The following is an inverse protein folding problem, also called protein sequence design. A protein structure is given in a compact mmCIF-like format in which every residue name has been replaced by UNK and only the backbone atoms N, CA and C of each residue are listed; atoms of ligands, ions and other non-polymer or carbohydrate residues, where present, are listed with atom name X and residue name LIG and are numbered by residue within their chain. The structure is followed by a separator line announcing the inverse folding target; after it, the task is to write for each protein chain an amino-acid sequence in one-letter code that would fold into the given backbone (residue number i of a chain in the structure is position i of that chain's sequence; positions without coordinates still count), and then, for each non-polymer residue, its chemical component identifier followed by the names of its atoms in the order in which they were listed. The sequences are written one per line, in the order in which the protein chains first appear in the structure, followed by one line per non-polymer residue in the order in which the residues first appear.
data_IF_321778057528
#
_entry.id   IF_321778057528
#
_cell.length_a   1.000
_cell.length_b   1.000
_cell.length_c   1.000
_cell.angle_alpha   90.00
_cell.angle_beta   90.00
_cell.angle_gamma   90.00
#
_symmetry.space_group_name_H-M   'P 1'
#
loop_
_entity.id
_entity.type
_entity.pdbx_description
1 polymer ?
#
# COMPACT_ATOMS: atom_id res chain seq x y z
N UNK A 1 -19.28 -36.81 34.44
CA UNK A 1 -18.65 -35.76 33.21
C UNK A 1 -17.72 -34.99 33.32
N UNK A 2 -16.53 -35.53 32.48
CA UNK A 2 -15.09 -35.01 32.79
C UNK A 2 -14.83 -34.04 31.30
N UNK A 3 -15.61 -32.80 31.81
CA UNK A 3 -15.03 -32.04 30.61
C UNK A 3 -13.79 -31.69 30.89
N UNK A 4 -13.42 -32.23 28.86
CA UNK A 4 -11.56 -32.37 29.31
C UNK A 4 -11.54 -30.33 29.12
N UNK A 5 -10.70 -30.11 29.95
CA UNK A 5 -10.16 -28.59 29.84
C UNK A 5 -9.37 -28.40 28.38
N UNK A 6 -9.11 -29.13 27.95
CA UNK A 6 -8.20 -29.52 26.24
C UNK A 6 -9.39 -29.09 25.08
N UNK A 7 -10.64 -29.56 25.28
CA UNK A 7 -11.96 -29.13 24.63
C UNK A 7 -12.58 -27.93 24.95
N UNK A 8 -12.77 -27.33 26.02
CA UNK A 8 -12.69 -26.19 26.63
C UNK A 8 -12.10 -25.06 25.65
N UNK A 9 -10.82 -25.13 25.46
CA UNK A 9 -9.51 -24.58 25.44
C UNK A 9 -9.25 -24.38 23.86
N UNK A 10 -10.04 -25.34 23.54
CA UNK A 10 -9.68 -25.51 21.56
C UNK A 10 -8.65 -25.84 21.69
N UNK A 11 -7.78 -26.63 22.42
CA UNK A 11 -6.14 -27.57 22.59
C UNK A 11 -6.49 -28.87 21.70
N UNK A 12 -6.81 -29.20 20.18
CA UNK A 12 -6.92 -30.46 19.94
C UNK A 12 -5.78 -30.88 19.75
N UNK A 13 -4.26 -31.26 20.21
CA UNK A 13 -3.07 -31.66 19.55
C UNK A 13 -2.96 -33.30 20.45
N UNK A 14 -2.44 -33.84 19.75
CA UNK A 14 -2.03 -34.96 19.74
C UNK A 14 -1.02 -35.44 21.01
N UNK A 15 -1.23 -35.87 22.17
CA UNK A 15 -0.25 -36.26 23.10
C UNK A 15 0.29 -35.23 24.02
N UNK A 16 -0.97 -33.78 23.72
CA UNK A 16 -0.70 -32.57 24.63
C UNK A 16 -2.17 -32.81 25.27
N UNK A 17 -2.24 -33.55 26.75
CA UNK A 17 -3.09 -32.95 28.10
C UNK A 17 -2.74 -32.05 28.83
N UNK A 18 -3.70 -31.12 28.77
CA UNK A 18 -3.99 -30.24 30.05
C UNK A 18 -4.47 -30.69 31.04
N UNK A 19 -3.80 -31.04 32.35
CA UNK A 19 -4.20 -31.93 33.51
C UNK A 19 -4.80 -30.92 34.44
N UNK A 20 -4.93 -30.05 34.66
CA UNK A 20 -5.50 -28.81 36.13
C UNK A 20 -5.30 -27.90 35.81
N UNK A 21 -6.37 -27.21 35.89
CA UNK A 21 -6.71 -25.76 35.76
C UNK A 21 -6.34 -25.21 37.12
N UNK A 22 -5.33 -24.26 37.14
CA UNK A 22 -4.31 -23.58 39.03
C UNK A 22 -5.21 -22.71 39.13
N UNK A 23 -5.93 -21.58 38.42
CA UNK A 23 -7.27 -20.79 38.48
C UNK A 23 -5.81 -19.56 38.33
N UNK A 24 -6.02 -18.24 39.25
CA UNK A 24 -5.74 -17.04 38.50
C UNK A 24 -4.20 -17.19 39.86
N UNK A 25 -3.27 -16.29 39.12
CA UNK A 25 -2.07 -15.90 39.76
C UNK A 25 -1.71 -14.63 39.59
N UNK A 26 -0.52 -13.67 39.98
CA UNK A 26 -0.67 -12.62 39.41
C UNK A 26 1.31 -13.03 39.18
N UNK A 27 1.43 -12.86 37.84
CA UNK A 27 2.52 -12.75 36.70
C UNK A 27 2.82 -11.29 36.39
N UNK A 28 4.57 -11.27 36.07
CA UNK A 28 4.62 -9.60 35.37
C UNK A 28 3.99 -8.66 36.33
N UNK A 29 3.01 -8.58 37.48
CA UNK A 29 2.52 -7.78 37.94
C UNK A 29 0.80 -7.55 37.43
N UNK A 30 0.38 -8.85 36.69
CA UNK A 30 -0.82 -8.97 36.20
C UNK A 30 -1.10 -10.41 36.54
N UNK A 31 -2.59 -10.28 37.12
CA UNK A 31 -3.53 -11.30 37.34
C UNK A 31 -3.24 -12.13 36.03
N UNK A 32 -3.20 -13.67 35.96
CA UNK A 32 -3.16 -14.08 34.93
C UNK A 32 -3.87 -15.75 35.23
N UNK A 33 -4.37 -16.35 34.26
CA UNK A 33 -4.68 -17.80 34.29
C UNK A 33 -3.79 -18.75 34.46
N UNK A 34 -3.21 -19.67 35.20
CA UNK A 34 -2.67 -20.70 34.71
C UNK A 34 -3.03 -22.39 34.83
N UNK A 35 -2.64 -23.03 33.51
CA UNK A 35 -3.06 -24.11 33.47
C UNK A 35 -2.19 -25.27 33.51
N UNK A 36 -1.94 -26.45 33.97
CA UNK A 36 -0.81 -27.38 33.87
C UNK A 36 -1.36 -28.18 32.95
N UNK A 37 -0.17 -28.33 32.35
CA UNK A 37 -0.33 -30.19 31.21
C UNK A 37 0.78 -30.39 31.39
N UNK A 38 0.68 -31.88 30.16
CA UNK A 38 1.93 -32.93 30.21
C UNK A 38 1.72 -33.07 29.27
N UNK A 39 3.26 -33.14 28.04
CA UNK A 39 3.27 -34.14 26.74
C UNK A 39 3.85 -35.33 26.87
N UNK A 40 3.46 -35.73 26.66
CA UNK A 40 4.32 -37.78 26.25
C UNK A 40 3.68 -38.46 25.14
N UNK A 41 4.40 -39.28 24.58
CA UNK A 41 4.12 -39.98 24.01
C UNK A 41 5.56 -41.30 23.73
N UNK A 42 5.24 -42.06 23.27
CA UNK A 42 6.53 -43.40 22.60
C UNK A 42 7.07 -42.86 20.97
N UNK A 43 8.50 -42.43 21.64
CA UNK A 43 9.20 -42.01 20.40
C UNK A 43 9.34 -43.66 19.08
N UNK A 44 9.14 -42.79 18.14
CA UNK A 44 9.40 -44.22 16.80
C UNK A 44 10.77 -44.46 16.69
N UNK A 45 11.46 -43.07 16.78
CA UNK A 45 13.01 -43.70 16.40
C UNK A 45 13.27 -42.26 17.17
N UNK A 46 15.19 -42.38 17.39
CA UNK A 46 15.74 -41.07 18.28
C UNK A 46 16.14 -39.91 17.40
N UNK A 47 15.44 -38.63 17.97
CA UNK A 47 15.92 -37.25 17.01
C UNK A 47 17.23 -37.25 16.64
N UNK A 48 18.20 -37.83 17.26
CA UNK A 48 19.32 -37.55 17.29
C UNK A 48 20.41 -38.66 16.52
N UNK A 49 20.19 -39.88 16.23
CA UNK A 49 20.49 -40.58 15.61
C UNK A 49 19.95 -41.06 15.17
N UNK A 50 18.52 -41.45 14.66
CA UNK A 50 17.90 -42.21 13.85
C UNK A 50 17.73 -43.55 14.08
N UNK A 51 18.00 -44.11 15.29
CA UNK A 51 17.72 -45.43 15.37
C UNK A 51 15.79 -45.63 15.55
N UNK A 52 15.79 -46.83 15.38
CA UNK A 52 14.29 -47.20 15.90
C UNK A 52 14.41 -47.69 17.40
N UNK A 53 13.19 -47.27 17.91
CA UNK A 53 12.88 -47.78 19.11
C UNK A 53 12.01 -49.33 19.56
N UNK A 54 13.23 -49.66 18.68
CA UNK A 54 13.10 -51.36 19.31
C UNK A 54 13.97 -51.98 20.61
N UNK A 55 12.73 -52.94 21.20
CA UNK A 55 13.44 -53.24 22.21
C UNK A 55 13.78 -52.29 23.63
N UNK A 56 13.38 -51.45 23.16
CA UNK A 56 13.11 -50.16 24.40
C UNK A 56 14.53 -49.37 24.59
N UNK A 57 15.06 -49.26 23.25
CA UNK A 57 16.51 -48.27 23.70
C UNK A 57 16.25 -46.86 23.71
N UNK A 58 14.99 -46.73 23.76
CA UNK A 58 14.73 -45.08 23.74
C UNK A 58 13.85 -44.96 25.25
N UNK A 59 14.14 -44.64 26.07
CA UNK A 59 13.43 -44.35 27.55
C UNK A 59 13.49 -43.30 28.17
N UNK A 60 12.10 -43.03 28.65
CA UNK A 60 11.39 -41.88 29.08
C UNK A 60 12.86 -41.64 30.24
N UNK A 61 12.97 -40.26 30.56
CA UNK A 61 13.91 -39.58 31.70
C UNK A 61 13.56 -38.06 31.71
N UNK A 62 12.55 -38.30 32.79
CA UNK A 62 12.36 -36.97 33.54
C UNK A 62 11.53 -36.01 32.58
N UNK A 63 11.27 -35.12 32.82
CA UNK A 63 10.32 -33.76 32.07
C UNK A 63 11.00 -32.26 32.53
N UNK A 64 10.87 -31.78 31.22
CA UNK A 64 11.21 -30.74 31.29
C UNK A 64 10.34 -29.34 31.42
N UNK A 65 9.89 -28.62 32.36
CA UNK A 65 9.05 -27.76 32.88
C UNK A 65 9.56 -26.37 31.61
N UNK A 66 7.99 -25.92 30.80
CA UNK A 66 8.09 -24.74 30.17
C UNK A 66 6.62 -24.11 30.35
N UNK A 67 6.89 -22.36 30.62
CA UNK A 67 5.88 -21.94 30.74
C UNK A 67 5.56 -21.42 29.44
N UNK A 68 4.74 -21.89 28.63
CA UNK A 68 3.94 -21.19 27.34
C UNK A 68 2.58 -20.35 27.46
N UNK A 69 3.28 -19.46 26.83
CA UNK A 69 2.07 -18.30 27.05
C UNK A 69 0.95 -18.87 25.71
N UNK A 70 -0.76 -18.67 25.99
CA UNK A 70 -1.44 -19.21 25.29
C UNK A 70 -2.05 -17.96 24.81
N UNK A 71 -2.14 -16.95 24.93
CA UNK A 71 -2.63 -15.60 24.40
C UNK A 71 -3.91 -15.33 25.37
N UNK A 72 -4.93 -14.60 25.47
CA UNK A 72 -6.31 -13.98 26.33
C UNK A 72 -7.39 -15.34 26.25
N UNK A 73 -7.41 -15.14 27.33
CA UNK A 73 -8.98 -16.10 27.90
C UNK A 73 -9.24 -14.98 29.10
N UNK A 74 -10.60 -14.48 28.32
CA UNK A 74 -11.42 -13.64 28.84
C UNK A 74 -10.34 -12.43 29.13
N UNK A 75 -9.77 -12.04 28.18
CA UNK A 75 -9.02 -10.54 28.27
C UNK A 75 -8.09 -10.44 29.14
N UNK A 76 -7.50 -12.18 30.14
CA UNK A 76 -6.66 -12.32 30.89
C UNK A 76 -5.22 -12.81 30.14
N UNK A 77 -4.17 -12.95 30.27
CA UNK A 77 -3.15 -13.52 30.08
C UNK A 77 -3.18 -15.23 30.17
N UNK A 78 -3.07 -15.52 29.83
CA UNK A 78 -2.95 -17.24 30.14
C UNK A 78 -1.91 -17.84 29.92
N UNK A 79 -1.40 -18.79 30.96
CA UNK A 79 -0.35 -19.34 30.61
C UNK A 79 -0.40 -21.05 30.96
N UNK A 80 0.56 -22.06 30.28
CA UNK A 80 0.08 -23.28 30.30
C UNK A 80 1.90 -24.02 31.12
N UNK A 81 1.26 -24.21 32.77
CA UNK A 81 2.89 -24.87 32.73
C UNK A 81 3.08 -26.22 32.10
N UNK A 82 3.54 -26.23 31.00
CA UNK A 82 3.72 -27.75 30.30
C UNK A 82 5.03 -28.59 31.11
N UNK A 83 4.82 -29.57 30.78
CA UNK A 83 5.73 -30.84 31.50
C UNK A 83 5.79 -31.73 30.04
N UNK A 84 7.06 -31.08 29.49
CA UNK A 84 7.62 -32.14 28.43
C UNK A 84 8.54 -33.03 28.54
N UNK A 85 8.07 -34.56 28.08
CA UNK A 85 8.80 -35.38 28.71
C UNK A 85 10.27 -35.67 27.66
N UNK A 86 11.18 -35.79 28.67
CA UNK A 86 12.25 -35.91 27.82
C UNK A 86 12.65 -37.70 27.71
N UNK A 87 13.84 -37.68 26.68
CA UNK A 87 13.97 -38.96 26.17
C UNK A 87 15.43 -39.40 26.39
N UNK A 88 15.96 -40.40 26.43
CA UNK A 88 16.91 -40.97 26.29
C UNK A 88 17.59 -41.92 25.79
N UNK A 89 18.14 -41.81 24.51
CA UNK A 89 18.96 -43.32 23.42
C UNK A 89 20.24 -43.84 24.48
N UNK A 90 19.66 -45.32 24.34
CA UNK A 90 21.27 -45.65 24.90
C UNK A 90 21.55 -46.15 23.72
N UNK A 91 21.65 -45.70 22.85
CA UNK A 91 22.77 -46.62 21.43
C UNK A 91 23.44 -45.34 21.59
N UNK A 92 22.84 -43.96 21.39
CA UNK A 92 23.58 -42.66 21.04
C UNK A 92 24.36 -41.86 22.52
N UNK A 93 23.28 -42.41 23.47
CA UNK A 93 23.61 -41.46 25.18
C UNK A 93 23.13 -40.39 25.02
N UNK A 94 22.36 -39.78 23.79
CA UNK A 94 22.09 -38.38 24.05
C UNK A 94 20.40 -38.41 24.23
N UNK A 95 20.18 -37.30 24.80
CA UNK A 95 18.70 -36.93 25.77
C UNK A 95 18.33 -35.84 24.27
N UNK A 96 16.75 -36.18 23.96
CA UNK A 96 15.67 -35.30 23.30
C UNK A 96 14.82 -35.24 24.10
N UNK A 97 14.00 -34.06 23.85
CA UNK A 97 12.46 -33.64 24.04
C UNK A 97 10.97 -33.92 23.48
N UNK A 98 10.51 -34.04 24.15
CA UNK A 98 9.02 -34.23 23.04
C UNK A 98 8.78 -32.88 22.75
N UNK A 99 8.27 -33.19 21.15
CA UNK A 99 7.59 -31.98 20.51
C UNK A 99 6.53 -32.12 20.26
N UNK A 100 5.40 -30.89 20.07
CA UNK A 100 4.29 -30.96 19.80
C UNK A 100 3.80 -29.59 18.67
N UNK A 101 3.36 -29.96 17.73
CA UNK A 101 2.70 -28.69 16.86
C UNK A 101 2.34 -27.42 17.49
N UNK A 102 1.74 -27.32 18.86
CA UNK A 102 1.68 -26.26 19.14
C UNK A 102 2.27 -25.40 19.74
N UNK A 103 3.71 -25.38 19.66
CA UNK A 103 4.59 -25.18 20.37
C UNK A 103 6.04 -24.86 19.60
N UNK A 104 7.03 -24.34 19.05
CA UNK A 104 8.39 -24.47 18.21
C UNK A 104 9.05 -24.71 19.20
N UNK A 105 10.22 -25.74 18.82
CA UNK A 105 11.40 -25.97 19.96
C UNK A 105 11.98 -24.75 20.40
N UNK A 106 12.13 -24.21 21.58
CA UNK A 106 12.73 -22.99 22.21
C UNK A 106 12.36 -22.01 22.33
N UNK A 107 10.55 -22.35 21.83
CA UNK A 107 10.11 -21.00 22.34
C UNK A 107 8.85 -21.18 23.14
N UNK A 108 8.60 -19.81 23.79
CA UNK A 108 7.82 -19.79 25.20
C UNK A 108 6.15 -19.17 24.68
N UNK A 109 5.76 -19.37 23.84
CA UNK A 109 4.72 -18.45 22.98
C UNK A 109 4.01 -19.55 21.92
N UNK A 110 2.50 -19.56 22.38
CA UNK A 110 1.88 -20.64 21.35
C UNK A 110 1.90 -19.89 20.08
N UNK A 111 1.58 -21.01 19.12
CA UNK A 111 1.73 -21.26 17.35
C UNK A 111 0.14 -20.21 17.54
N UNK A 112 -0.86 -20.72 18.09
CA UNK A 112 -2.27 -19.52 18.02
C UNK A 112 -2.07 -18.26 18.10
N UNK A 113 -0.93 -17.90 19.18
CA UNK A 113 -0.26 -16.49 19.28
C UNK A 113 -0.12 -16.43 18.35
N UNK A 114 1.17 -16.89 17.90
CA UNK A 114 1.87 -16.50 16.98
C UNK A 114 1.15 -16.23 15.40
N UNK A 115 0.11 -16.95 15.05
CA UNK A 115 -1.09 -17.04 13.82
C UNK A 115 -1.86 -15.55 14.35
N UNK A 116 -2.47 -15.30 15.60
CA UNK A 116 -2.98 -14.25 16.02
C UNK A 116 -2.12 -12.95 15.87
N UNK A 117 -1.25 -13.15 16.15
CA UNK A 117 0.11 -11.82 15.59
C UNK A 117 0.24 -11.97 14.31
N UNK A 118 0.00 -12.28 13.54
CA UNK A 118 0.46 -12.58 11.48
C UNK A 118 -0.95 -12.13 10.96
N UNK A 119 -2.15 -12.42 11.62
CA UNK A 119 -3.26 -12.21 11.61
C UNK A 119 -3.53 -10.22 11.80
N UNK A 120 -2.63 -9.79 12.91
CA UNK A 120 -2.89 -8.74 13.47
C UNK A 120 -2.11 -7.40 12.44
N UNK A 121 -1.18 -7.92 12.06
CA UNK A 121 -0.11 -7.76 11.23
C UNK A 121 -0.41 -7.41 9.73
N UNK A 122 -1.25 -7.96 9.51
CA UNK A 122 -2.33 -7.58 7.57
C UNK A 122 -3.28 -6.79 8.13
N UNK A 123 -3.51 -6.25 9.53
CA UNK A 123 -4.16 -4.78 9.62
C UNK A 123 -3.61 -3.97 9.45
N UNK A 124 -4.24 -2.36 9.31
CA UNK A 124 -3.99 -0.97 10.06
C UNK A 124 -3.64 -0.96 11.28
N UNK A 125 -2.70 -1.19 11.77
CA UNK A 125 -2.47 -0.81 13.10
C UNK A 125 -0.37 -0.61 13.63
N UNK A 126 -0.32 -0.23 14.67
CA UNK A 126 0.75 -0.08 15.10
C UNK A 126 1.16 -1.28 15.75
N UNK A 127 2.59 -1.84 15.44
CA UNK A 127 3.34 -2.55 16.59
C UNK A 127 3.08 -2.99 17.87
N UNK A 128 2.70 -1.79 18.15
CA UNK A 128 2.94 -1.22 19.45
C UNK A 128 1.05 -1.66 19.87
N UNK A 129 0.20 -1.25 19.49
CA UNK A 129 -1.07 -1.38 19.62
C UNK A 129 -1.17 -3.54 19.56
N UNK A 130 -0.80 -3.80 18.42
CA UNK A 130 -0.45 -5.53 19.01
C UNK A 130 -0.15 -5.77 19.66
N UNK A 131 0.98 -5.42 20.20
CA UNK A 131 2.23 -6.53 20.84
C UNK A 131 0.83 -5.72 22.36
N UNK A 132 0.07 -4.89 22.74
CA UNK A 132 -0.62 -4.40 24.03
C UNK A 132 -1.77 -5.08 23.84
N UNK A 133 -2.37 -5.15 22.40
CA UNK A 133 -3.94 -5.97 22.28
C UNK A 133 -3.59 -7.96 22.73
N UNK A 134 -2.25 -8.16 22.41
CA UNK A 134 -1.86 -9.47 22.58
C UNK A 134 -1.11 -9.59 24.51
N UNK A 135 -1.01 -8.90 24.99
CA UNK A 135 -0.32 -8.58 26.16
C UNK A 135 1.74 -9.49 25.97
N UNK A 136 1.70 -9.14 24.86
CA UNK A 136 3.52 -9.22 24.55
C UNK A 136 4.61 -8.36 24.16
N UNK A 137 5.49 -8.24 24.52
CA UNK A 137 6.38 -7.07 24.05
C UNK A 137 6.11 -6.23 22.90
N UNK A 138 6.46 -5.32 21.97
CA UNK A 138 6.45 -4.80 21.20
C UNK A 138 8.04 -5.36 20.38
N UNK A 139 8.77 -5.98 20.96
CA UNK A 139 9.79 -6.28 20.43
C UNK A 139 9.81 -8.07 20.19
N UNK A 140 8.54 -8.60 20.37
CA UNK A 140 8.37 -9.73 20.27
C UNK A 140 7.72 -9.98 18.61
N UNK A 141 6.44 -8.78 19.00
CA UNK A 141 5.90 -8.24 17.39
C UNK A 141 6.87 -7.92 16.24
N UNK A 142 7.92 -7.43 16.56
CA UNK A 142 8.91 -7.32 15.48
C UNK A 142 9.71 -8.20 14.94
N UNK A 143 10.01 -9.38 16.29
CA UNK A 143 10.97 -10.26 15.72
C UNK A 143 9.96 -11.26 14.97
N UNK A 144 8.63 -11.18 14.95
CA UNK A 144 7.51 -12.18 14.25
C UNK A 144 7.33 -11.41 13.04
N UNK A 145 7.47 -10.62 12.80
CA UNK A 145 6.92 -9.25 11.74
C UNK A 145 8.74 -10.49 10.65
N UNK A 146 9.55 -9.71 11.30
CA UNK A 146 10.86 -10.42 10.75
C UNK A 146 10.68 -11.37 10.04
N UNK A 147 10.37 -12.63 11.14
CA UNK A 147 9.90 -14.06 10.69
C UNK A 147 9.15 -14.67 9.48
N UNK A 148 8.18 -13.66 9.74
CA UNK A 148 6.66 -13.78 8.36
C UNK A 148 7.06 -13.09 7.38
N UNK A 149 7.82 -12.53 7.36
CA UNK A 149 8.34 -11.48 6.25
C UNK A 149 9.51 -12.07 5.22
N UNK A 150 9.81 -13.06 6.19
CA UNK A 150 10.96 -14.09 5.11
C UNK A 150 10.15 -14.96 4.24
N UNK A 151 8.65 -15.14 4.48
CA UNK A 151 7.57 -16.29 3.62
C UNK A 151 7.12 -15.53 2.81
N UNK A 152 7.27 -14.14 3.07
CA UNK A 152 6.36 -13.41 1.92
C UNK A 152 7.08 -13.01 0.32
N UNK A 153 6.60 -14.13 -0.23
CA UNK A 153 6.89 -14.00 -1.72
C UNK A 153 6.15 -12.95 -2.35
N UNK A 154 6.58 -12.24 -3.00
CA UNK A 154 5.97 -11.04 -3.86
C UNK A 154 6.00 -11.83 -5.25
N UNK A 155 4.81 -11.76 -5.67
CA UNK A 155 4.46 -12.42 -7.07
C UNK A 155 5.28 -11.99 -8.19
N UNK A 156 6.40 -10.81 -7.99
CA UNK A 156 7.43 -10.40 -8.57
C UNK A 156 8.42 -11.40 -9.04
N UNK A 157 8.58 -12.59 -8.50
CA UNK A 157 9.56 -13.44 -8.75
C UNK A 157 9.54 -14.25 -10.39
N UNK A 158 8.13 -14.05 -11.05
CA UNK A 158 7.85 -15.09 -12.25
C UNK A 158 7.22 -14.77 -13.12
N UNK A 159 6.46 -13.81 -12.69
CA UNK A 159 5.77 -13.21 -14.59
C UNK A 159 5.03 -12.03 -13.71
N UNK A 160 5.73 -11.12 -15.46
CA UNK A 160 5.41 -9.83 -15.13
C UNK A 160 3.63 -9.99 -15.61
N UNK A 161 2.39 -9.04 -14.99
CA UNK A 161 1.01 -8.73 -15.86
C UNK A 161 1.06 -7.92 -17.37
N UNK A 162 0.07 -8.09 -17.73
CA UNK A 162 0.07 -7.54 -19.30
C UNK A 162 -0.30 -6.16 -19.08
N UNK A 163 -0.65 -5.38 -17.80
CA UNK A 163 -1.24 -4.26 -18.18
C UNK A 163 -0.07 -3.85 -16.50
N UNK A 164 0.47 -2.96 -16.30
CA UNK A 164 1.41 -2.52 -15.20
C UNK A 164 0.83 -0.93 -15.33
N UNK A 165 0.67 -0.60 -13.92
CA UNK A 165 1.02 0.95 -13.53
C UNK A 165 2.33 1.47 -12.59
N UNK A 166 2.70 2.25 -13.18
CA UNK A 166 3.87 2.27 -12.07
C UNK A 166 3.44 4.25 -11.53
N UNK A 167 4.21 4.19 -10.29
CA UNK A 167 4.28 5.22 -9.41
C UNK A 167 5.24 5.58 -8.26
N UNK A 168 5.19 6.18 -7.79
CA UNK A 168 6.14 6.62 -6.26
C UNK A 168 5.08 7.17 -5.23
N UNK A 169 6.21 6.36 -4.18
CA UNK A 169 5.64 7.39 -2.49
C UNK A 169 7.03 7.74 -1.62
N UNK A 170 7.04 8.75 -0.99
CA UNK A 170 7.48 9.48 -0.26
C UNK A 170 8.58 8.06 0.76
N UNK A 171 9.41 7.50 0.67
CA UNK A 171 10.20 6.23 1.19
C UNK A 171 10.52 6.83 2.80
N UNK A 172 11.42 5.86 3.35
CA UNK A 172 11.72 5.90 4.92
C UNK A 172 13.61 6.82 4.73
N UNK A 173 13.59 7.15 5.79
CA UNK A 173 15.37 7.81 5.45
C UNK A 173 16.56 7.01 5.32
N UNK A 174 16.15 5.85 5.55
CA UNK A 174 17.36 4.68 5.40
C UNK A 174 18.08 4.10 4.03
N UNK A 175 17.13 5.21 3.14
CA UNK A 175 17.12 4.62 1.43
C UNK A 175 17.93 6.38 1.11
N UNK A 176 18.99 6.06 0.14
CA UNK A 176 19.44 6.77 -0.58
C UNK A 176 18.34 7.89 -1.16
N UNK A 177 17.33 7.70 -2.07
CA UNK A 177 16.22 8.28 -2.40
C UNK A 177 15.21 8.51 -1.68
N UNK A 178 14.64 10.03 -1.83
CA UNK A 178 13.36 10.76 -1.09
C UNK A 178 11.99 9.61 -0.98
N UNK A 179 12.23 9.27 -2.39
CA UNK A 179 10.90 8.30 -3.08
C UNK A 179 11.35 6.36 -3.28
N UNK A 180 9.97 5.53 -3.07
CA UNK A 180 10.60 4.62 -3.57
C UNK A 180 9.47 4.69 -4.60
N UNK A 181 9.83 3.11 -5.37
CA UNK A 181 8.95 3.11 -6.51
C UNK A 181 8.04 1.85 -5.80
N UNK A 182 6.70 1.88 -6.72
CA UNK A 182 5.80 0.98 -6.62
C UNK A 182 5.19 0.72 -8.32
N UNK A 183 4.97 -1.15 -7.93
CA UNK A 183 4.25 -0.87 -9.38
C UNK A 183 3.27 -1.56 -9.29
N UNK A 184 1.82 -2.03 -10.07
CA UNK A 184 1.18 -3.08 -9.53
C UNK A 184 0.55 -3.65 -10.98
N UNK A 185 -0.45 -4.13 -10.91
CA UNK A 185 -1.42 -4.76 -11.89
C UNK A 185 -1.96 -3.72 -12.17
N UNK A 186 -2.55 -3.12 -13.25
CA UNK A 186 -4.03 -1.85 -13.54
C UNK A 186 -5.02 -2.97 -13.83
N UNK A 187 -5.27 -4.31 -13.76
CA UNK A 187 -6.63 -4.83 -14.23
C UNK A 187 -6.70 -5.56 -12.49
N UNK A 188 -6.15 -6.08 -11.57
CA UNK A 188 -6.92 -6.59 -10.59
C UNK A 188 -6.44 -5.29 -9.61
N UNK A 189 -5.84 -4.49 -9.41
CA UNK A 189 -4.84 -3.65 -8.77
C UNK A 189 -4.30 -4.24 -7.68
N UNK A 190 -3.79 -5.23 -7.95
CA UNK A 190 -2.42 -5.68 -6.68
C UNK A 190 -1.15 -5.23 -6.81
N UNK A 191 -0.39 -5.44 -6.08
CA UNK A 191 0.84 -4.77 -5.75
C UNK A 191 1.72 -5.48 -6.24
N UNK A 192 2.36 -5.44 -6.58
CA UNK A 192 3.35 -7.02 -7.84
C UNK A 192 4.76 -6.99 -6.19
N UNK A 193 5.44 -5.36 -6.66
CA UNK A 193 6.34 -5.19 -6.15
C UNK A 193 6.53 -3.58 -5.33
N UNK A 194 7.98 -3.65 -4.43
CA UNK A 194 8.07 -2.04 -3.74
C UNK A 194 9.71 -1.95 -4.02
N UNK A 195 10.27 -0.95 -4.76
CA UNK A 195 11.52 -1.03 -4.49
C UNK A 195 11.85 0.61 -3.79
N UNK A 196 13.32 0.02 -2.93
CA UNK A 196 13.38 1.36 -2.34
C UNK A 196 13.96 2.69 -3.03
N UNK A 197 13.81 2.69 -4.75
CA UNK A 197 14.40 3.55 -5.12
C UNK A 197 13.39 3.96 -6.88
N UNK A 198 13.49 4.94 -6.97
CA UNK A 198 12.76 4.87 -8.30
C UNK A 198 14.06 5.53 -9.77
N UNK A 199 14.90 5.77 -9.33
CA UNK A 199 15.92 6.07 -10.48
C UNK A 199 15.95 5.27 -11.27
N UNK A 200 16.31 5.21 -13.25
CA UNK A 200 16.21 4.88 -13.98
C UNK A 200 17.12 3.70 -13.61
N UNK A 201 18.50 3.98 -13.33
CA UNK A 201 19.14 2.85 -13.25
C UNK A 201 18.53 1.36 -12.49
N UNK A 202 18.39 2.00 -11.67
CA UNK A 202 17.88 0.72 -10.22
C UNK A 202 16.84 -0.27 -10.74
N UNK A 203 15.94 0.74 -11.48
CA UNK A 203 14.70 -0.03 -11.68
C UNK A 203 15.35 -0.69 -13.17
N UNK A 204 15.90 -0.61 -14.08
CA UNK A 204 16.53 -1.04 -15.65
C UNK A 204 17.26 -2.36 -15.05
N UNK A 205 18.13 -2.48 -13.99
CA UNK A 205 18.73 -3.72 -13.19
C UNK A 205 17.80 -4.51 -12.71
N UNK A 206 17.12 -3.76 -12.27
CA UNK A 206 15.36 -4.63 -11.54
C UNK A 206 14.44 -5.44 -12.56
N UNK A 207 14.26 -4.83 -13.36
CA UNK A 207 13.59 -5.20 -14.31
C UNK A 207 14.27 -6.08 -15.30
N UNK A 208 15.31 -6.41 -15.70
CA UNK A 208 16.40 -6.64 -16.19
C UNK A 208 16.50 -8.44 -15.78
N UNK A 209 16.26 -8.65 -14.62
CA UNK A 209 15.65 -9.99 -14.12
C UNK A 209 14.86 -10.58 -14.38
N UNK A 210 14.31 -10.31 -15.07
CA UNK A 210 12.44 -10.66 -16.16
C UNK A 210 13.26 -10.69 -17.39
N UNK A 211 12.71 -12.27 -17.84
CA UNK A 211 13.59 -12.63 -19.11
C UNK A 211 12.96 -11.74 -20.62
N UNK A 212 13.03 -11.38 -21.57
CA UNK A 212 13.02 -10.69 -22.48
C UNK A 212 11.72 -10.99 -22.78
N UNK A 213 11.03 -12.45 -23.10
CA UNK A 213 9.92 -12.99 -23.27
C UNK A 213 8.72 -12.65 -22.51
N UNK A 214 9.58 -12.13 -20.95
CA UNK A 214 8.01 -12.13 -20.08
C UNK A 214 8.05 -10.37 -20.18
N UNK A 215 9.04 -9.61 -20.60
CA UNK A 215 8.44 -7.71 -20.79
C UNK A 215 7.87 -7.72 -21.82
N UNK A 216 8.15 -8.51 -23.21
CA UNK A 216 7.69 -8.09 -24.21
C UNK A 216 5.97 -8.93 -24.34
N UNK A 217 5.51 -9.63 -22.81
CA UNK A 217 4.13 -9.63 -22.81
C UNK A 217 3.20 -8.17 -22.29
N UNK A 218 4.25 -7.57 -21.80
CA UNK A 218 3.28 -6.59 -20.84
C UNK A 218 3.07 -5.60 -22.70
N UNK A 219 1.69 -5.09 -22.47
CA UNK A 219 0.72 -4.80 -23.35
C UNK A 219 0.73 -3.31 -23.12
N UNK A 220 0.79 -3.02 -21.73
CA UNK A 220 0.37 -1.75 -21.51
C UNK A 220 1.24 -0.94 -20.17
N UNK A 221 1.76 0.03 -19.86
CA UNK A 221 2.16 0.66 -18.31
C UNK A 221 1.50 2.24 -18.36
N UNK A 222 0.86 2.40 -17.26
CA UNK A 222 -0.01 3.70 -17.17
C UNK A 222 1.36 4.16 -16.39
N UNK A 223 1.69 5.37 -16.48
CA UNK A 223 2.40 6.03 -15.31
C UNK A 223 1.94 7.68 -15.46
N UNK A 224 2.66 8.53 -14.33
CA UNK A 224 3.04 9.82 -14.23
C UNK A 224 3.45 10.75 -15.92
N UNK A 225 3.02 11.71 -16.11
CA UNK A 225 3.86 12.35 -16.87
C UNK A 225 5.54 12.39 -16.81
N UNK A 226 6.48 11.83 -16.94
CA UNK A 226 7.37 11.65 -16.13
C UNK A 226 8.49 11.12 -16.96
N UNK A 227 9.32 12.14 -17.29
CA UNK A 227 9.92 11.44 -18.68
C UNK A 227 10.96 10.59 -18.89
N UNK A 228 11.40 10.12 -17.37
CA UNK A 228 12.51 9.25 -17.08
C UNK A 228 11.87 7.91 -17.07
N UNK A 229 10.85 7.76 -16.66
CA UNK A 229 9.89 6.38 -17.31
C UNK A 229 9.50 6.46 -18.37
N UNK A 230 9.13 6.97 -19.15
CA UNK A 230 8.82 7.18 -20.45
C UNK A 230 9.74 6.37 -21.36
N UNK A 231 11.50 7.00 -21.14
CA UNK A 231 12.18 6.23 -21.54
C UNK A 231 12.86 4.58 -21.06
N UNK A 232 12.58 4.55 -19.37
CA UNK A 232 12.36 3.32 -19.01
C UNK A 232 11.72 2.12 -19.36
N UNK A 233 10.31 2.77 -19.96
CA UNK A 233 9.30 1.68 -20.09
C UNK A 233 9.93 1.52 -22.28
N UNK A 234 10.33 2.21 -22.72
CA UNK A 234 10.43 2.03 -23.96
C UNK A 234 11.90 1.07 -24.12
N UNK A 235 12.84 1.33 -23.82
CA UNK A 235 14.19 0.51 -23.58
C UNK A 235 13.64 -0.94 -22.54
N UNK A 236 12.92 -1.35 -22.46
CA UNK A 236 12.78 -2.36 -21.59
C UNK A 236 11.06 -3.35 -21.73
N UNK A 237 10.33 -2.72 -22.18
CA UNK A 237 8.97 -2.90 -22.80
C UNK A 237 8.71 -2.61 -24.02
N UNK A 238 9.35 -3.08 -24.91
CA UNK A 238 9.04 -2.64 -26.72
C UNK A 238 7.79 -2.74 -27.09
N UNK A 239 7.06 -4.02 -26.46
CA UNK A 239 5.65 -3.76 -27.12
C UNK A 239 5.17 -2.97 -26.50
N UNK A 240 4.89 -2.78 -25.19
CA UNK A 240 4.30 -1.90 -24.29
C UNK A 240 3.39 -0.25 -24.79
N UNK A 241 2.31 -0.33 -24.53
CA UNK A 241 1.89 1.02 -24.95
C UNK A 241 2.22 1.75 -23.55
N UNK A 242 2.19 3.15 -24.26
CA UNK A 242 2.85 4.06 -22.70
C UNK A 242 1.57 4.58 -22.38
N UNK A 243 0.63 4.84 -21.04
CA UNK A 243 -0.63 5.21 -20.95
C UNK A 243 -0.16 6.31 -20.16
N UNK A 244 -0.62 7.49 -20.54
CA UNK A 244 -0.52 8.82 -19.52
C UNK A 244 -1.63 8.94 -18.76
N UNK A 245 -1.29 9.15 -17.06
CA UNK A 245 -2.33 9.25 -16.00
C UNK A 245 -3.38 10.50 -16.50
N UNK A 246 -4.70 10.20 -16.82
CA UNK A 246 -5.29 11.29 -17.13
C UNK A 246 -5.60 12.58 -16.58
N UNK A 247 -5.82 11.67 -14.89
CA UNK A 247 -5.85 12.97 -13.53
C UNK A 247 -4.63 13.97 -13.60
N UNK A 248 -3.32 13.74 -14.16
CA UNK A 248 -2.40 14.62 -14.27
C UNK A 248 -2.49 15.70 -15.64
N UNK A 249 -3.06 14.90 -16.74
CA UNK A 249 -3.30 15.68 -17.82
C UNK A 249 -4.23 17.08 -17.66
N UNK A 250 -5.68 16.30 -17.05
CA UNK A 250 -6.37 17.17 -16.31
C UNK A 250 -5.63 18.29 -15.50
N UNK A 251 -5.51 17.95 -14.37
CA UNK A 251 -4.37 18.75 -13.14
C UNK A 251 -3.52 19.77 -13.69
N UNK A 252 -2.76 19.44 -15.14
CA UNK A 252 -1.88 20.05 -15.46
C UNK A 252 -2.57 21.53 -16.25
N UNK A 253 -3.52 21.17 -16.75
CA UNK A 253 -4.29 22.06 -17.48
C UNK A 253 -5.07 23.12 -16.62
N UNK A 254 -5.90 22.40 -15.82
CA UNK A 254 -6.85 23.34 -14.37
C UNK A 254 -5.44 24.49 -13.60
N UNK A 255 -4.16 23.70 -13.53
CA UNK A 255 -3.37 24.26 -12.67
C UNK A 255 -2.65 25.83 -13.08
N UNK A 256 -2.79 25.45 -15.02
CA UNK A 256 -2.15 26.55 -15.52
C UNK A 256 -3.10 27.83 -15.62
N UNK A 257 -4.57 27.11 -15.35
CA UNK A 257 -5.95 28.63 -15.71
C UNK A 257 -5.61 29.59 -14.07
N UNK A 258 -5.73 28.57 -13.55
CA UNK A 258 -6.00 29.41 -11.96
C UNK A 258 -4.75 29.80 -11.83
N UNK A 259 -3.34 29.52 -12.19
CA UNK A 259 -2.09 30.16 -12.33
C UNK A 259 -1.85 31.74 -13.08
N UNK A 260 -2.50 31.65 -13.97
CA UNK A 260 -2.76 33.06 -15.02
C UNK A 260 -3.32 33.79 -13.94
N UNK A 261 -4.72 33.23 -13.43
CA UNK A 261 -6.09 33.73 -12.84
C UNK A 261 -5.15 34.89 -11.78
N UNK A 262 -3.71 33.50 -10.85
CA UNK A 262 -3.48 34.56 -9.48
C UNK A 262 -2.23 35.67 -10.12
N UNK A 263 -1.99 35.12 -11.63
CA UNK A 263 -1.02 36.61 -11.94
C UNK A 263 -2.01 37.50 -12.19
N UNK A 264 -2.93 38.07 -13.16
CA UNK A 264 -3.79 38.84 -13.04
C UNK A 264 -3.98 39.16 -11.97
N UNK A 265 -4.83 38.05 -10.98
CA UNK A 265 -5.49 39.04 -9.70
C UNK A 265 -4.60 39.79 -8.71
N UNK A 266 -3.28 39.22 -8.91
CA UNK A 266 -1.88 40.63 -8.24
C UNK A 266 -1.69 41.63 -9.10
N UNK A 267 -2.07 41.73 -10.53
CA UNK A 267 -2.17 42.60 -10.90
C UNK A 267 -2.47 44.05 -10.78
N UNK A 268 -3.93 43.44 -9.82
CA UNK A 268 -4.94 44.39 -9.38
C UNK A 268 -4.95 44.64 -8.17
N UNK A 269 -3.68 44.04 -7.33
CA UNK A 269 -3.74 44.16 -5.65
C UNK A 269 -3.77 45.54 -5.25
N UNK A 270 -3.20 46.53 -5.75
CA UNK A 270 -2.84 48.00 -5.39
C UNK A 270 -3.67 48.91 -5.93
N UNK A 271 -3.88 48.38 -7.32
CA UNK A 271 -4.83 49.21 -8.07
C UNK A 271 -5.89 48.88 -7.73
N UNK A 272 -6.49 47.80 -7.90
CA UNK A 272 -8.09 48.30 -8.16
C UNK A 272 -8.49 46.71 -7.15
N UNK A 273 -8.91 46.68 -5.99
CA UNK A 273 -8.71 46.32 -5.00
C UNK A 273 -10.04 45.76 -4.93
N UNK A 274 -11.14 46.06 -5.79
CA UNK A 274 -12.56 44.84 -5.96
C UNK A 274 -12.45 44.31 -6.82
N UNK A 275 -10.99 44.33 -7.72
CA UNK A 275 -11.51 43.27 -8.87
C UNK A 275 -9.96 42.29 -8.41
N UNK A 276 -9.63 42.27 -7.41
CA UNK A 276 -8.42 41.69 -6.83
C UNK A 276 -9.48 40.37 -5.58
N UNK A 277 -10.24 41.42 -5.25
CA UNK A 277 -11.07 40.08 -4.18
C UNK A 277 -12.29 39.61 -4.73
N UNK A 278 -12.74 39.57 -6.15
CA UNK A 278 -13.30 38.85 -7.13
C UNK A 278 -13.20 37.91 -7.53
N UNK A 279 -11.36 38.01 -8.22
CA UNK A 279 -11.00 36.89 -8.63
C UNK A 279 -10.29 36.16 -7.66
N UNK A 280 -10.02 36.71 -6.21
CA UNK A 280 -9.79 35.97 -5.25
C UNK A 280 -10.94 34.57 -4.69
N UNK A 281 -12.43 35.63 -4.95
CA UNK A 281 -13.11 34.78 -3.90
C UNK A 281 -13.85 33.49 -4.80
N UNK A 282 -13.50 34.35 -6.52
CA UNK A 282 -14.49 33.23 -7.38
C UNK A 282 -13.59 32.11 -8.37
N UNK A 283 -12.44 31.58 -7.33
CA UNK A 283 -11.29 31.46 -8.49
C UNK A 283 -12.34 29.84 -8.80
N UNK A 284 -12.81 28.67 -8.00
CA UNK A 284 -13.90 27.57 -8.14
C UNK A 284 -14.52 27.85 -9.57
N UNK A 285 -15.52 28.99 -9.52
CA UNK A 285 -16.03 29.08 -10.96
C UNK A 285 -14.88 29.29 -12.36
N UNK A 286 -13.69 29.21 -12.01
CA UNK A 286 -12.99 29.69 -13.22
C UNK A 286 -12.62 28.07 -13.73
N UNK A 287 -12.38 26.86 -13.00
CA UNK A 287 -12.35 25.49 -13.05
C UNK A 287 -13.68 25.02 -13.37
N UNK A 288 -14.58 25.04 -13.17
CA UNK A 288 -16.02 24.69 -13.63
C UNK A 288 -16.01 24.49 -14.42
N UNK A 289 -16.65 23.19 -15.42
CA UNK A 289 -16.84 23.14 -17.09
C UNK A 289 -17.73 24.66 -17.74
N UNK A 290 -17.31 25.17 -18.34
CA UNK A 290 -18.25 26.20 -18.33
C UNK A 290 -20.01 25.78 -19.02
N UNK A 291 -20.13 24.33 -19.13
CA UNK A 291 -21.62 23.53 -19.59
C UNK A 291 -21.89 24.00 -18.22
N UNK A 292 -21.43 23.47 -16.82
CA UNK A 292 -21.93 23.09 -15.55
C UNK A 292 -21.92 24.31 -14.82
N UNK A 293 -21.91 25.66 -15.90
CA UNK A 293 -22.18 27.20 -15.12
C UNK A 293 -23.48 27.24 -15.22
N UNK A 294 -24.54 27.76 -13.96
CA UNK A 294 -25.56 27.76 -14.35
C UNK A 294 -25.99 29.51 -15.02
N UNK A 295 -26.38 29.35 -16.04
CA UNK A 295 -27.37 30.36 -16.69
C UNK A 295 -28.18 31.04 -16.28
N UNK A 296 -29.11 30.60 -15.69
CA UNK A 296 -31.09 30.73 -15.32
C UNK A 296 -30.53 31.71 -14.06
N UNK A 297 -30.14 30.48 -12.69
CA UNK A 297 -30.68 31.16 -11.73
C UNK A 297 -29.52 32.60 -11.21
N UNK A 298 -30.13 33.47 -11.32
CA UNK A 298 -29.69 34.51 -10.85
C UNK A 298 -30.13 34.96 -8.83
N UNK A 299 -28.10 35.72 -8.31
CA UNK A 299 -28.41 35.31 -6.81
C UNK A 299 -27.38 36.60 -6.92
N UNK A 300 -27.68 36.74 -5.12
CA UNK A 300 -26.88 38.32 -4.82
C UNK A 300 -25.48 37.21 -4.67
N UNK A 301 -24.39 37.95 -5.23
CA UNK A 301 -23.17 37.26 -5.22
C UNK A 301 -22.12 38.28 -4.10
N UNK A 302 -21.43 38.05 -3.04
CA UNK A 302 -20.87 39.25 -2.31
C UNK A 302 -19.65 39.82 -3.41
N UNK A 303 -19.33 41.06 -3.42
CA UNK A 303 -18.58 42.05 -4.17
C UNK A 303 -19.28 42.11 -5.29
N UNK A 304 -20.27 42.14 -5.73
CA UNK A 304 -21.21 42.18 -7.31
C UNK A 304 -22.75 43.39 -6.69
N UNK A 305 -23.19 44.75 -6.66
CA UNK A 305 -24.08 45.12 -6.85
C UNK A 305 -25.45 44.65 -7.13
N UNK A 306 -25.59 43.62 -8.56
CA UNK A 306 -26.37 43.37 -8.97
C UNK A 306 -26.24 41.74 -9.05
N UNK A 307 -27.78 41.45 -9.36
CA UNK A 307 -27.38 39.70 -9.31
C UNK A 307 -26.83 39.06 -10.71
N UNK A 308 -26.05 37.77 -10.39
CA UNK A 308 -25.83 37.18 -11.15
C UNK A 308 -25.93 36.02 -11.52
N UNK A 309 -25.49 35.31 -11.83
CA UNK A 309 -25.55 34.19 -12.62
C UNK A 309 -24.27 33.51 -12.56
N UNK A 310 -23.97 32.32 -12.32
CA UNK A 310 -22.91 31.78 -12.74
C UNK A 310 -21.97 31.72 -13.58
N UNK A 311 -22.87 31.97 -14.74
CA UNK A 311 -22.28 31.98 -15.88
C UNK A 311 -21.69 33.63 -16.18
N UNK A 312 -22.51 34.57 -16.05
CA UNK A 312 -22.60 36.32 -16.08
C UNK A 312 -21.24 36.45 -15.28
N UNK A 313 -21.15 36.10 -13.84
CA UNK A 313 -20.11 36.48 -12.66
C UNK A 313 -18.59 35.81 -13.96
N UNK A 314 -18.82 34.46 -14.16
CA UNK A 314 -17.43 34.09 -14.67
C UNK A 314 -17.26 34.82 -16.16
N UNK A 315 -18.53 35.50 -17.01
CA UNK A 315 -17.89 36.09 -18.14
C UNK A 315 -17.17 37.73 -17.96
N UNK A 316 -17.70 38.39 -16.30
CA UNK A 316 -17.21 39.33 -16.13
C UNK A 316 -15.57 39.08 -15.55
N UNK A 317 -15.14 38.43 -14.74
CA UNK A 317 -14.16 37.60 -14.69
C UNK A 317 -13.07 37.80 -15.78
N UNK A 318 -13.25 37.03 -16.75
CA UNK A 318 -13.09 37.07 -17.89
C UNK A 318 -12.61 38.31 -18.85
N UNK A 319 -13.75 39.11 -18.33
CA UNK A 319 -13.27 40.82 -19.05
C UNK A 319 -12.49 41.37 -18.83
N UNK A 320 -11.81 40.57 -17.35
CA UNK A 320 -11.01 41.72 -16.42
C UNK A 320 -9.59 41.94 -17.37
N UNK A 321 -9.27 41.07 -18.35
CA UNK A 321 -7.95 40.53 -18.84
C UNK A 321 -7.93 39.31 -19.88
N UNK A 322 -7.55 39.92 -21.60
CA UNK A 322 -7.75 39.25 -22.15
C UNK A 322 -7.26 37.77 -22.16
N UNK A 323 -5.83 37.97 -22.02
CA UNK A 323 -4.99 36.87 -21.29
C UNK A 323 -5.50 35.24 -20.70
N UNK A 324 -6.54 35.85 -19.29
CA UNK A 324 -6.92 35.07 -18.63
C UNK A 324 -7.67 34.75 -19.83
N UNK A 325 -8.62 35.33 -20.17
CA UNK A 325 -10.01 34.78 -20.97
C UNK A 325 -9.78 33.96 -21.86
N UNK A 326 -8.64 34.40 -22.94
CA UNK A 326 -7.84 33.28 -23.85
C UNK A 326 -7.21 31.77 -23.27
N UNK A 327 -7.02 32.01 -22.02
CA UNK A 327 -6.39 31.06 -21.48
C UNK A 327 -7.04 29.99 -20.99
N UNK A 328 -8.40 30.56 -20.48
CA UNK A 328 -9.63 30.12 -19.89
C UNK A 328 -10.37 29.01 -20.87
N UNK A 329 -10.39 29.89 -21.87
CA UNK A 329 -11.55 29.59 -23.14
C UNK A 329 -10.61 28.05 -23.61
N UNK A 330 -9.30 27.98 -24.44
CA UNK A 330 -8.60 27.51 -24.73
C UNK A 330 -8.13 25.88 -23.64
N UNK A 331 -8.00 26.49 -22.40
CA UNK A 331 -7.75 25.17 -20.70
C UNK A 331 -9.06 24.69 -21.10
N UNK A 332 -10.37 25.28 -21.44
CA UNK A 332 -11.88 24.16 -21.47
C UNK A 332 -11.74 23.64 -22.78
N UNK A 333 -11.76 24.12 -23.49
CA UNK A 333 -11.41 23.22 -25.14
C UNK A 333 -10.75 21.97 -24.71
N UNK A 334 -9.69 22.58 -24.61
CA UNK A 334 -8.64 21.22 -24.01
C UNK A 334 -9.14 20.12 -23.43
N UNK A 335 -10.25 20.45 -22.22
CA UNK A 335 -10.57 19.58 -21.50
C UNK A 335 -11.70 19.03 -21.53
N UNK A 336 -12.59 19.94 -22.34
CA UNK A 336 -13.74 18.73 -23.11
C UNK A 336 -13.59 17.87 -24.37
N UNK A 337 -12.59 17.93 -25.00
CA UNK A 337 -11.72 17.63 -25.87
C UNK A 337 -11.57 16.03 -25.59
N UNK A 338 -10.65 16.37 -24.20
CA UNK A 338 -10.39 14.93 -23.23
C UNK A 338 -11.53 14.29 -22.57
N UNK A 339 -12.50 15.09 -22.35
CA UNK A 339 -13.94 14.65 -21.58
C UNK A 339 -14.61 14.01 -22.78
N UNK A 340 -14.47 14.12 -23.98
CA UNK A 340 -15.30 13.81 -24.93
C UNK A 340 -14.62 12.45 -25.94
N UNK A 341 -13.27 12.34 -25.18
CA UNK A 341 -12.05 11.29 -25.73
C UNK A 341 -11.81 11.22 -27.66
N UNK A 342 -12.03 12.60 -27.65
CA UNK A 342 -11.87 13.31 -28.76
C UNK A 342 -10.53 13.19 -29.40
N UNK A 343 -9.64 12.11 -30.15
CA UNK A 343 -8.24 12.77 -30.41
C UNK A 343 -8.14 13.83 -31.33
N UNK A 344 -8.81 13.80 -32.45
CA UNK A 344 -9.06 14.77 -33.33
C UNK A 344 -9.11 16.23 -33.46
N UNK A 345 -10.31 16.48 -32.30
CA UNK A 345 -10.71 17.33 -32.18
C UNK A 345 -9.30 18.04 -31.06
N UNK A 346 -8.76 16.87 -30.30
CA UNK A 346 -7.35 17.93 -29.51
C UNK A 346 -6.35 18.05 -29.98
N UNK A 347 -5.75 17.11 -31.24
CA UNK A 347 -4.84 17.58 -32.12
C UNK A 347 -5.43 18.83 -32.67
N UNK A 348 -6.62 19.31 -33.14
CA UNK A 348 -6.92 20.56 -33.95
C UNK A 348 -6.85 21.73 -32.93
N UNK A 349 -7.24 21.37 -31.47
CA UNK A 349 -7.09 22.23 -30.62
C UNK A 349 -5.50 22.91 -30.47
N UNK A 350 -4.77 21.80 -30.43
CA UNK A 350 -3.75 21.89 -29.74
C UNK A 350 -2.60 22.71 -30.91
N UNK A 351 -3.25 22.64 -32.20
CA UNK A 351 -2.63 23.16 -33.24
C UNK A 351 -3.17 24.67 -33.13
N UNK A 352 -4.53 24.71 -32.89
CA UNK A 352 -4.90 26.39 -33.32
C UNK A 352 -4.12 27.21 -31.95
N UNK A 353 -4.56 26.45 -30.42
CA UNK A 353 -3.56 27.26 -29.52
C UNK A 353 -2.25 27.78 -29.69
N UNK A 354 -1.44 27.28 -30.59
CA UNK A 354 -0.26 27.81 -30.81
C UNK A 354 -0.37 28.92 -31.69
N UNK A 355 -0.98 29.69 -31.82
CA UNK A 355 -1.37 30.96 -32.81
C UNK A 355 -1.84 32.03 -31.47
N UNK A 356 -2.50 31.15 -30.49
CA UNK A 356 -3.22 32.46 -29.48
C UNK A 356 -2.61 33.07 -28.17
N UNK A 357 -3.35 33.81 -27.76
CA UNK A 357 -2.25 34.38 -26.95
C UNK A 357 -3.01 34.04 -25.40
N UNK A 358 -2.34 32.82 -24.98
CA UNK A 358 -2.55 32.38 -23.59
C UNK A 358 -1.42 33.08 -23.02
N UNK A 359 -1.54 32.40 -21.76
CA UNK A 359 -0.58 32.37 -20.65
C UNK A 359 0.80 31.58 -20.95
N UNK A 360 1.66 32.33 -20.48
CA UNK A 360 3.38 31.66 -20.91
C UNK A 360 3.40 29.77 -20.15
N UNK A 361 2.37 29.91 -18.93
CA UNK A 361 2.36 28.66 -18.49
C UNK A 361 1.57 28.01 -19.58
N UNK A 362 0.44 28.25 -20.07
CA UNK A 362 -0.31 27.51 -20.50
C UNK A 362 0.16 27.07 -22.43
N UNK A 363 1.02 27.86 -22.79
CA UNK A 363 2.06 27.54 -23.45
C UNK A 363 2.71 26.64 -23.64
N UNK A 364 3.76 26.34 -22.25
CA UNK A 364 4.60 25.11 -22.10
C UNK A 364 3.34 23.93 -21.84
N UNK A 365 2.20 23.76 -21.33
CA UNK A 365 1.70 22.51 -21.37
C UNK A 365 0.77 22.42 -22.78
N UNK A 366 0.90 23.11 -23.56
CA UNK A 366 0.42 22.98 -25.04
C UNK A 366 1.79 22.05 -25.88
N UNK A 367 2.66 22.67 -25.35
CA UNK A 367 4.28 22.37 -26.33
C UNK A 367 4.13 20.68 -25.51
N UNK A 368 4.39 20.58 -24.38
CA UNK A 368 4.08 19.53 -24.02
C UNK A 368 3.52 18.00 -24.25
N UNK A 369 1.77 18.45 -24.18
CA UNK A 369 1.25 17.66 -24.94
C UNK A 369 1.10 17.30 -26.44
N UNK A 370 1.81 18.21 -27.14
CA UNK A 370 2.40 18.60 -28.27
C UNK A 370 3.58 16.77 -28.47
N UNK A 371 3.95 16.93 -27.69
CA UNK A 371 5.60 15.97 -27.85
C UNK A 371 4.92 15.01 -27.45
N UNK A 372 3.90 14.60 -26.36
CA UNK A 372 3.60 12.96 -25.92
C UNK A 372 2.28 13.41 -26.34
N UNK A 373 1.71 13.62 -27.23
CA UNK A 373 0.39 13.16 -28.09
C UNK A 373 0.16 11.85 -28.72
N UNK A 374 1.25 11.08 -28.96
CA UNK A 374 1.39 9.86 -29.62
C UNK A 374 0.77 9.12 -27.72
N UNK A 375 1.16 9.50 -26.33
CA UNK A 375 1.00 8.39 -25.47
C UNK A 375 -0.56 8.88 -24.58
N UNK A 376 -0.46 10.29 -24.58
CA UNK A 376 -2.04 10.94 -24.58
C UNK A 376 -3.35 10.40 -25.67
N UNK A 377 -2.64 10.01 -26.56
CA UNK A 377 -3.21 9.15 -27.76
C UNK A 377 -3.85 7.74 -26.93
N UNK A 378 -3.20 6.97 -26.76
CA UNK A 378 -3.06 5.60 -25.93
C UNK A 378 -3.71 5.93 -24.83
N UNK A 379 -3.69 6.83 -24.01
CA UNK A 379 -4.61 6.97 -22.62
C UNK A 379 -6.21 7.02 -22.96
N UNK A 380 -5.97 7.73 -24.28
CA UNK A 380 -7.83 8.15 -24.64
C UNK A 380 -8.17 6.73 -25.65
N UNK A 381 -7.63 5.74 -25.65
CA UNK A 381 -7.72 4.55 -26.35
C UNK A 381 -8.22 3.43 -25.15
N UNK A 382 -7.18 3.55 -24.01
CA UNK A 382 -7.78 2.84 -23.22
C UNK A 382 -8.56 3.40 -21.58
N UNK A 383 -9.54 3.92 -21.76
CA UNK A 383 -10.16 4.64 -20.56
C UNK A 383 -10.25 4.02 -19.40
N UNK A 384 -10.44 2.47 -19.46
CA UNK A 384 -10.41 1.43 -18.20
C UNK A 384 -9.27 1.53 -17.63
N UNK A 385 -7.85 1.87 -18.08
CA UNK A 385 -6.45 1.63 -17.30
C UNK A 385 -6.01 3.31 -16.89
N UNK A 386 -6.44 3.63 -15.31
CA UNK A 386 -6.24 4.70 -15.10
C UNK A 386 -4.80 4.37 -13.84
N UNK A 387 -4.34 5.69 -13.40
CA UNK A 387 -3.48 5.41 -12.07
C UNK A 387 -4.63 5.37 -10.72
N UNK A 388 -5.83 5.70 -10.87
CA UNK A 388 -6.16 6.20 -10.02
C UNK A 388 -6.22 4.84 -8.88
N UNK A 389 -6.42 3.66 -8.94
CA UNK A 389 -6.21 2.66 -7.62
C UNK A 389 -4.85 2.55 -7.59
N UNK A 390 -3.87 3.21 -8.11
CA UNK A 390 -2.68 3.36 -7.63
C UNK A 390 -2.24 4.07 -6.70
N UNK A 391 -3.26 5.10 -6.58
CA UNK A 391 -3.28 6.70 -6.04
C UNK A 391 -3.76 6.06 -4.73
N UNK A 392 -5.07 5.36 -4.42
CA UNK A 392 -6.04 4.66 -3.47
C UNK A 392 -4.85 3.82 -2.37
N UNK A 393 -4.33 3.23 -3.34
CA UNK A 393 -3.04 2.35 -2.47
C UNK A 393 -1.72 3.45 -2.10
N UNK A 394 -1.03 4.56 -2.19
CA UNK A 394 -0.54 5.05 -1.92
C UNK A 394 -0.76 6.10 -0.78
N UNK A 395 -2.44 6.24 -0.83
CA UNK A 395 -3.46 6.98 0.55
C UNK A 395 -3.06 5.86 1.47
N UNK A 396 -3.21 4.69 1.20
CA UNK A 396 -3.41 3.77 2.29
C UNK A 396 -1.61 3.36 2.99
N UNK A 397 -0.94 3.72 1.65
CA UNK A 397 0.81 3.64 2.16
C UNK A 397 1.15 4.47 3.13
N UNK A 398 0.32 5.79 3.11
CA UNK A 398 0.63 7.48 3.78
C UNK A 398 -0.24 6.56 5.09
N UNK A 399 -1.17 6.07 5.52
CA UNK A 399 -1.78 6.10 6.13
C UNK A 399 -1.14 4.94 7.15
N UNK A 400 -0.70 3.45 6.77
CA UNK A 400 0.25 2.88 7.36
C UNK A 400 1.74 3.47 7.86
N UNK A 401 2.15 4.13 7.38
CA UNK A 401 3.11 4.98 8.18
C UNK A 401 2.34 5.89 9.21
N UNK A 402 1.31 6.34 8.58
CA UNK A 402 1.27 7.58 10.13
C UNK A 402 0.93 6.92 11.13
N UNK A 403 0.02 5.83 10.98
CA UNK A 403 -0.64 4.63 12.38
C UNK A 403 0.40 4.07 13.26
N UNK A 404 1.66 3.83 12.05
CA UNK A 404 3.15 3.53 12.75
C UNK A 404 3.71 4.16 13.57
N UNK A 405 3.38 5.64 14.00
CA UNK A 405 4.47 6.58 13.78
C UNK A 405 5.64 6.65 13.20
N UNK A 406 5.46 6.22 11.79
CA UNK A 406 6.59 6.27 10.67
C UNK A 406 7.45 4.60 10.80
N UNK A 407 8.37 4.48 9.84
CA UNK A 407 9.22 3.63 9.88
C UNK A 407 10.72 3.82 9.50
N UNK A 408 12.00 3.46 10.19
CA UNK A 408 13.24 3.35 10.11
C UNK A 408 14.16 2.87 9.29
N UNK A 409 13.58 2.02 8.65
CA UNK A 409 13.82 1.08 7.97
C UNK A 409 12.75 0.25 6.63
N UNK A 410 13.16 0.32 5.22
CA UNK A 410 12.52 0.59 4.44
C UNK A 410 12.12 -1.16 4.09
N UNK A 411 13.04 -2.23 4.12
CA UNK A 411 12.33 -3.41 4.59
C UNK A 411 11.36 -3.76 5.27
N UNK A 412 11.00 -3.00 6.35
CA UNK A 412 10.12 -3.54 7.48
C UNK A 412 8.88 -2.69 6.85
N UNK A 413 9.28 -1.82 6.51
CA UNK A 413 7.67 -0.49 6.03
C UNK A 413 7.32 -1.50 4.61
N UNK A 414 8.13 -1.74 3.48
CA UNK A 414 7.23 -2.96 2.31
C UNK A 414 6.89 -4.07 2.71
N UNK A 415 7.65 -4.82 3.82
CA UNK A 415 6.91 -5.95 3.87
C UNK A 415 5.68 -5.83 5.18
N UNK A 416 5.74 -4.89 5.21
CA UNK A 416 4.10 -4.01 6.46
C UNK A 416 3.07 -3.86 5.22
N UNK A 417 3.58 -2.75 3.99
CA UNK A 417 2.02 -2.71 3.12
C UNK A 417 2.35 -3.61 2.59
N UNK A 418 3.02 -4.69 2.10
CA UNK A 418 2.58 -5.93 1.54
C UNK A 418 1.62 -6.99 1.89
N UNK A 419 1.87 -7.28 3.41
CA UNK A 419 1.59 -8.13 4.24
C UNK A 419 -0.13 -7.63 4.91
N UNK A 420 -0.31 -6.27 4.57
CA UNK A 420 -1.67 -5.70 4.53
C UNK A 420 -2.35 -5.49 3.49
N UNK A 421 -1.70 -5.05 2.63
CA UNK A 421 -2.52 -5.37 0.98
C UNK A 421 -2.49 -6.49 0.23
N UNK A 422 -2.28 -7.49 1.30
CA UNK A 422 -2.89 -9.06 0.85
C UNK A 422 -2.37 -10.14 -0.18
N UNK A 423 -0.94 -9.46 -0.30
CA UNK A 423 -0.22 -10.19 -1.64
C UNK A 423 0.93 -11.09 -0.35
N UNK A 424 0.10 -11.68 0.81
CA UNK A 424 0.62 -12.39 1.97
C UNK A 424 -0.48 -13.62 1.49
N UNK A 425 0.01 -14.58 0.75
CA UNK A 425 -0.65 -15.53 0.49
C UNK A 425 -0.26 -16.88 1.89
N UNK A 426 -1.34 -16.52 3.00
CA UNK A 426 -0.96 -16.85 4.32
C UNK A 426 -1.22 -18.67 3.66
N UNK A 427 -0.49 -19.40 4.07
CA UNK A 427 -0.81 -20.85 4.05
C UNK A 427 -2.09 -20.93 5.20
N UNK A 428 -2.92 -20.31 5.92
CA UNK A 428 -3.43 -20.52 6.45
C UNK A 428 -5.36 -20.46 6.26
N UNK A 429 -5.14 -20.25 4.68
CA UNK A 429 -6.67 -20.22 4.38
C UNK A 429 -7.22 -21.53 3.38
N UNK A 430 -6.80 -22.61 4.21
CA UNK A 430 -7.74 -23.75 4.48
C UNK A 430 -8.33 -24.20 5.67
#
# INVERSE_FOLDING_TARGET
MCNDISEILGIKVKNLKITQNLGLHVHKNVQALFYEGQLTYHPSACECCGIKNDNHLIIKHGFRKTNVYMGLIFERPAYLKLKKQRFYCKACQRTFTAETPYIQPRCTISNEVKRMMTWKLSKVTSEKDIAESLCVSPSTVHRHLKVVSNSVKTHAHYVLPEHLAFDEFKSTKDVEGAMSFIYCDSVTHDIIDILPDRRKHQLEAYFLKFSRKQREKVKTVSIDMFPPYIALIQDLFPDAEIIIDRFHIVQAINREINRCRVQVMNGFRTKERPQYNKLKRYWKLLLKAPIDLDRMIYQPYRLFKSWQSQYSLVQYLLNLDETLKETYETGHRLLSALKANDIQQLRFILQDAKTKDTSKGLKRVIHTFIKYMPYISSTMRHRHLTNGPIEGINNKIKLIKRVSYGYRNFWNFRNRILMISKVFVSEYKK
#
